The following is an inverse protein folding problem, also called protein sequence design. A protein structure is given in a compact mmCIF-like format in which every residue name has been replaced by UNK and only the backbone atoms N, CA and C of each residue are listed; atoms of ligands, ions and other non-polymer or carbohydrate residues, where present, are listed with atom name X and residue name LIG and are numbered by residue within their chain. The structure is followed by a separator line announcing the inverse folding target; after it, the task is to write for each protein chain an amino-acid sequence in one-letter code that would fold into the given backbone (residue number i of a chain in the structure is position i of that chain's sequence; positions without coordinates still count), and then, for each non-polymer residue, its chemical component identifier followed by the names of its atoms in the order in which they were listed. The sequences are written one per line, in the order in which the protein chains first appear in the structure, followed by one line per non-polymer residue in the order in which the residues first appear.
data_IF_469307466785
#
_entry.id   IF_469307466785
#
_cell.length_a   1.000
_cell.length_b   1.000
_cell.length_c   1.000
_cell.angle_alpha   90.00
_cell.angle_beta   90.00
_cell.angle_gamma   90.00
#
_symmetry.space_group_name_H-M   'P 1'
#
loop_
_entity.id
_entity.type
_entity.pdbx_description
1 polymer ?
#
# COMPACT_ATOMS: atom_id res chain seq x y z
N UNK A 1 -15.64 -20.23 -15.88
CA UNK A 1 -14.86 -19.94 -17.19
C UNK A 1 -15.05 -18.35 -17.62
N UNK A 2 -13.80 -17.62 -16.41
CA UNK A 2 -14.15 -16.11 -16.85
C UNK A 2 -13.43 -16.16 -18.10
N UNK A 3 -14.07 -15.33 -19.08
CA UNK A 3 -13.62 -14.79 -20.41
C UNK A 3 -12.60 -14.40 -20.05
N UNK A 4 -11.42 -14.09 -21.54
CA UNK A 4 -10.24 -13.57 -21.12
C UNK A 4 -9.68 -12.00 -21.23
N UNK A 5 -11.40 -11.50 -21.16
CA UNK A 5 -11.26 -10.45 -21.66
C UNK A 5 -11.45 -9.64 -19.66
N UNK A 6 -12.25 -10.74 -19.01
CA UNK A 6 -12.57 -10.11 -18.04
C UNK A 6 -11.32 -10.32 -16.60
N UNK A 7 -10.12 -11.81 -17.02
CA UNK A 7 -9.27 -11.55 -16.68
C UNK A 7 -8.53 -10.32 -16.68
N UNK A 8 -8.32 -9.71 -17.54
CA UNK A 8 -7.23 -8.74 -18.33
C UNK A 8 -7.82 -7.28 -17.67
N UNK A 9 -9.16 -7.03 -17.50
CA UNK A 9 -9.74 -5.94 -16.78
C UNK A 9 -9.36 -6.15 -15.28
N UNK A 10 -9.51 -7.34 -14.96
CA UNK A 10 -9.13 -7.51 -13.30
C UNK A 10 -7.77 -7.05 -12.95
N UNK A 11 -6.60 -7.48 -13.60
CA UNK A 11 -5.60 -7.26 -13.33
C UNK A 11 -5.35 -5.87 -13.84
N UNK A 12 -5.88 -5.17 -14.96
CA UNK A 12 -5.32 -3.59 -14.91
C UNK A 12 -6.02 -3.05 -13.61
N UNK A 13 -7.43 -3.12 -13.13
CA UNK A 13 -7.61 -2.96 -11.84
C UNK A 13 -6.56 -3.07 -10.86
N UNK A 14 -6.48 -4.29 -10.32
CA UNK A 14 -5.27 -4.76 -9.54
C UNK A 14 -4.01 -3.76 -9.60
N UNK A 15 -3.91 -3.53 -10.71
CA UNK A 15 -2.58 -3.00 -10.72
C UNK A 15 -2.56 -1.65 -10.66
N UNK A 16 -4.33 -0.81 -10.97
CA UNK A 16 -4.22 0.58 -10.20
C UNK A 16 -4.56 0.78 -8.81
N UNK A 17 -5.28 -0.10 -8.78
CA UNK A 17 -5.36 -0.16 -6.99
C UNK A 17 -3.81 -0.27 -6.34
N UNK A 18 -3.15 -1.00 -6.55
CA UNK A 18 -1.36 -1.40 -6.27
C UNK A 18 -1.03 -0.11 -6.34
N UNK A 19 -0.93 0.39 -7.51
CA UNK A 19 -0.49 2.19 -7.64
C UNK A 19 -0.74 3.07 -6.56
N UNK A 20 -1.95 3.07 -6.53
CA UNK A 20 -2.87 4.02 -5.02
C UNK A 20 -2.82 3.74 -4.07
N UNK A 21 -2.64 2.29 -3.69
CA UNK A 21 -1.59 2.11 -2.62
C UNK A 21 -0.40 1.73 -2.08
N UNK A 22 -0.04 2.14 -2.90
CA UNK A 22 1.69 2.05 -3.17
C UNK A 22 1.77 3.67 -2.94
N UNK A 23 0.93 4.46 -3.54
CA UNK A 23 1.31 6.25 -3.13
C UNK A 23 0.94 7.02 -1.78
N UNK A 24 -0.17 6.05 -1.32
CA UNK A 24 -1.11 6.40 0.08
C UNK A 24 -0.33 5.86 1.07
N UNK A 25 0.27 4.72 0.67
CA UNK A 25 1.23 4.00 1.98
C UNK A 25 2.62 4.92 2.21
N UNK A 26 3.87 6.06 1.38
CA UNK A 26 4.33 6.27 0.38
C UNK A 26 4.09 7.67 1.87
N UNK A 27 2.85 8.43 0.94
CA UNK A 27 2.58 9.35 1.82
C UNK A 27 2.07 9.10 3.33
N UNK A 28 1.39 8.17 3.94
CA UNK A 28 1.55 7.96 5.50
C UNK A 28 3.13 7.69 6.17
N UNK A 29 3.70 7.29 5.33
CA UNK A 29 5.28 6.99 5.56
C UNK A 29 6.07 7.85 6.05
N UNK A 30 5.76 9.49 4.87
CA UNK A 30 6.39 9.96 4.78
C UNK A 30 5.71 11.48 6.09
N UNK A 31 4.35 11.26 6.12
CA UNK A 31 3.88 11.76 7.04
C UNK A 31 4.21 11.54 8.53
N UNK A 32 4.58 10.19 8.87
CA UNK A 32 4.81 9.50 9.66
C UNK A 32 6.09 10.16 10.24
N UNK A 33 6.85 10.06 9.21
CA UNK A 33 8.52 10.35 9.37
C UNK A 33 8.75 12.35 9.58
N UNK A 34 7.55 12.96 9.39
CA UNK A 34 7.40 14.33 9.32
C UNK A 34 6.92 14.37 10.60
N UNK A 35 6.05 13.77 11.21
CA UNK A 35 4.92 14.50 11.87
C UNK A 35 5.95 14.45 13.33
N UNK A 36 6.78 13.15 13.81
CA UNK A 36 6.94 13.28 15.00
C UNK A 36 8.70 12.53 14.90
N UNK A 37 9.36 13.04 15.20
CA UNK A 37 10.51 12.97 16.59
C UNK A 37 10.33 12.79 18.32
N UNK A 38 8.73 13.75 17.91
CA UNK A 38 8.32 14.65 19.25
C UNK A 38 7.35 13.53 19.72
N UNK A 39 6.30 12.93 20.07
CA UNK A 39 5.24 12.35 19.92
C UNK A 39 5.44 10.80 19.69
N UNK A 40 6.57 10.39 19.45
CA UNK A 40 6.91 8.65 19.23
C UNK A 40 6.39 7.56 20.80
N UNK A 41 5.29 8.07 21.33
CA UNK A 41 5.47 7.74 22.63
C UNK A 41 4.30 6.45 23.22
N UNK A 42 3.66 5.92 22.12
CA UNK A 42 2.55 5.33 22.49
C UNK A 42 2.45 4.12 21.57
N UNK A 43 2.46 4.26 20.65
CA UNK A 43 1.78 3.25 19.04
C UNK A 43 3.04 3.10 17.75
N UNK A 44 4.26 3.29 17.77
CA UNK A 44 4.53 3.25 16.79
C UNK A 44 5.28 2.29 15.88
N UNK A 45 4.90 1.01 16.46
CA UNK A 45 5.62 -0.59 16.27
C UNK A 45 4.36 -1.43 15.24
N UNK A 46 3.08 -0.59 15.77
CA UNK A 46 2.08 -1.14 15.57
C UNK A 46 1.81 -0.58 13.99
N UNK A 47 1.84 0.57 13.55
CA UNK A 47 1.47 2.00 12.97
C UNK A 47 2.89 1.63 11.49
N UNK A 48 3.95 1.36 11.72
CA UNK A 48 4.64 1.19 11.23
C UNK A 48 4.78 -0.57 10.46
N UNK A 49 4.28 -1.67 11.28
CA UNK A 49 4.27 -2.85 10.35
C UNK A 49 3.09 -2.74 9.52
N UNK A 50 2.10 -2.09 9.89
CA UNK A 50 1.23 -1.89 9.21
C UNK A 50 1.06 -1.40 7.61
N UNK A 51 1.77 0.31 7.82
CA UNK A 51 2.47 0.27 6.68
C UNK A 51 3.40 -0.48 5.81
N UNK A 52 4.32 -1.55 6.29
CA UNK A 52 5.18 -1.81 5.58
C UNK A 52 4.18 -2.77 5.05
N UNK A 53 3.05 -3.64 5.59
CA UNK A 53 2.17 -5.06 5.26
C UNK A 53 1.02 -3.97 4.25
N UNK A 54 1.07 -2.73 3.92
CA UNK A 54 0.00 -1.98 2.55
C UNK A 54 1.36 -1.81 2.02
N UNK A 55 2.51 -1.39 1.69
CA UNK A 55 3.62 -1.40 0.93
C UNK A 55 3.94 -2.71 0.18
N UNK A 56 3.81 -3.54 0.47
CA UNK A 56 4.17 -5.24 0.16
C UNK A 56 2.78 -5.61 -0.73
N UNK A 57 1.94 -5.63 -0.22
CA UNK A 57 0.50 -5.54 -0.75
C UNK A 57 0.60 -5.08 -1.76
N UNK A 58 1.15 -3.99 -2.05
CA UNK A 58 0.72 -2.80 -3.57
C UNK A 58 1.87 -3.41 -4.47
N UNK A 59 2.86 -3.94 -4.01
CA UNK A 59 4.14 -4.12 -4.63
C UNK A 59 3.50 -5.59 -5.71
N UNK A 60 2.85 -6.69 -4.76
CA UNK A 60 2.65 -8.03 -5.31
C UNK A 60 1.27 -7.72 -6.18
N UNK A 61 0.50 -6.72 -6.00
CA UNK A 61 -0.66 -6.36 -6.50
C UNK A 61 -0.42 -5.61 -7.96
N UNK A 62 1.25 -4.71 -8.25
CA UNK A 62 1.83 -4.57 -9.18
C UNK A 62 2.50 -5.65 -9.82
N UNK A 63 3.20 -6.30 -9.57
CA UNK A 63 3.67 -7.65 -10.20
C UNK A 63 3.13 -8.62 -10.48
N UNK A 64 1.64 -8.77 -9.91
CA UNK A 64 0.65 -9.71 -10.94
C UNK A 64 0.03 -9.44 -11.98
#
# INVERSE_FOLDING_TARGET
MATPRVAVVLRIVAKVLGVLGLVLSLRLLFDFVSVEFGVASVFPAVFFFVILLLLVASVLALLS
#
